data_IF_976210724157
#
_entry.id   IF_976210724157
#
_cell.length_a   1.000
_cell.length_b   1.000
_cell.length_c   1.000
_cell.angle_alpha   90.00
_cell.angle_beta   90.00
_cell.angle_gamma   90.00
#
_symmetry.space_group_name_H-M   'P 1'
#
loop_
_entity.id
_entity.type
_entity.pdbx_description
1 polymer ?
#
# COMPACT_ATOMS: atom_id res chain seq x y z
N UNK A 1 -41.01 26.66 -16.30
CA UNK A 1 -40.28 26.60 -17.47
C UNK A 1 -38.90 27.10 -17.24
N UNK A 2 -37.91 26.30 -16.24
CA UNK A 2 -36.90 25.47 -16.93
C UNK A 2 -35.70 26.24 -17.38
N UNK A 3 -34.72 26.65 -16.79
CA UNK A 3 -33.33 26.10 -16.85
C UNK A 3 -32.30 26.24 -15.94
N UNK A 4 -31.98 24.84 -15.44
CA UNK A 4 -30.92 24.28 -14.48
C UNK A 4 -30.13 24.68 -15.18
N UNK A 5 -28.58 25.59 -14.64
CA UNK A 5 -27.36 25.80 -15.50
C UNK A 5 -26.50 25.17 -14.27
N UNK A 6 -26.41 23.90 -14.38
CA UNK A 6 -25.09 23.20 -13.77
C UNK A 6 -24.17 22.68 -14.92
N UNK A 7 -23.31 24.04 -15.13
CA UNK A 7 -21.94 23.22 -15.93
C UNK A 7 -20.54 23.27 -15.28
N UNK A 8 -20.24 22.28 -15.46
CA UNK A 8 -18.62 22.48 -14.74
C UNK A 8 -18.58 21.40 -13.26
N UNK A 9 -19.07 20.63 -13.22
CA UNK A 9 -18.43 19.28 -12.90
C UNK A 9 -16.70 18.87 -13.85
N UNK A 10 -15.52 19.17 -13.27
CA UNK A 10 -14.73 19.36 -13.40
C UNK A 10 -14.38 17.60 -13.26
N UNK A 11 -14.47 17.17 -14.17
CA UNK A 11 -14.21 15.65 -14.62
C UNK A 11 -12.98 15.38 -14.24
N UNK A 12 -12.78 14.70 -12.94
CA UNK A 12 -11.37 14.81 -12.74
C UNK A 12 -10.46 13.24 -13.74
N UNK A 13 -10.53 13.91 -14.78
CA UNK A 13 -10.09 13.74 -16.03
C UNK A 13 -8.55 12.60 -15.30
N UNK A 14 -8.92 11.60 -14.88
CA UNK A 14 -8.09 10.16 -14.32
C UNK A 14 -7.71 9.52 -15.26
N UNK A 15 -7.24 10.72 -16.46
CA UNK A 15 -6.23 9.71 -17.32
C UNK A 15 -5.27 9.09 -17.14
N UNK A 16 -5.23 7.51 -17.69
CA UNK A 16 -4.36 7.00 -17.91
C UNK A 16 -2.98 7.36 -18.09
N UNK A 17 -2.45 7.94 -17.26
CA UNK A 17 -1.12 8.47 -17.92
C UNK A 17 0.11 7.26 -18.04
N UNK A 18 0.69 6.98 -19.33
CA UNK A 18 1.03 6.02 -19.29
C UNK A 18 2.23 6.24 -18.51
N UNK A 19 1.97 5.10 -17.54
CA UNK A 19 2.70 4.41 -16.97
C UNK A 19 4.50 4.70 -18.07
N UNK A 20 5.50 4.89 -17.07
CA UNK A 20 6.95 5.48 -18.11
C UNK A 20 7.32 3.84 -18.21
N UNK A 21 8.10 3.08 -19.08
CA UNK A 21 8.59 2.13 -19.10
C UNK A 21 9.21 1.14 -17.37
N UNK A 22 9.69 1.91 -16.69
CA UNK A 22 10.65 2.18 -15.57
C UNK A 22 9.31 1.26 -14.65
N UNK A 23 7.87 2.10 -15.07
CA UNK A 23 6.86 1.88 -13.60
C UNK A 23 6.55 0.66 -14.24
N UNK A 24 6.19 0.72 -15.41
CA UNK A 24 5.68 -0.59 -15.92
C UNK A 24 6.59 -1.86 -15.32
N UNK A 25 7.52 -2.16 -15.42
CA UNK A 25 8.48 -3.16 -15.09
C UNK A 25 8.91 -3.26 -13.98
N UNK A 26 8.59 -1.82 -13.03
CA UNK A 26 8.63 -2.12 -11.42
C UNK A 26 6.97 -2.71 -11.14
N UNK A 27 6.29 -2.45 -11.42
CA UNK A 27 4.87 -3.23 -11.49
C UNK A 27 4.98 -4.46 -11.46
N UNK A 28 5.30 -4.99 -13.13
CA UNK A 28 5.72 -6.50 -13.28
C UNK A 28 6.55 -7.25 -12.27
N UNK A 29 7.74 -6.53 -12.15
CA UNK A 29 8.56 -7.41 -10.94
C UNK A 29 7.64 -7.61 -9.70
N UNK A 30 7.02 -6.65 -9.18
CA UNK A 30 5.95 -6.26 -8.13
C UNK A 30 4.82 -7.81 -8.15
N UNK A 31 4.63 -7.58 -8.98
CA UNK A 31 3.09 -8.49 -9.38
C UNK A 31 4.01 -10.07 -9.81
N UNK A 32 5.41 -10.29 -10.11
CA UNK A 32 6.14 -11.20 -9.97
C UNK A 32 6.34 -11.88 -8.73
N UNK A 33 6.83 -11.18 -8.11
CA UNK A 33 7.23 -11.47 -6.76
C UNK A 33 5.93 -11.76 -5.62
N UNK A 34 4.91 -11.04 -5.84
CA UNK A 34 3.94 -11.48 -5.24
C UNK A 34 3.02 -13.12 -5.70
N UNK A 35 3.67 -12.95 -7.14
CA UNK A 35 2.98 -14.37 -7.21
C UNK A 35 3.79 -15.61 -6.49
N UNK A 36 5.22 -15.38 -6.62
CA UNK A 36 6.29 -16.28 -6.28
C UNK A 36 5.61 -16.42 -4.50
N UNK A 37 5.52 -15.87 -4.00
CA UNK A 37 5.36 -15.58 -1.99
C UNK A 37 4.08 -16.08 -2.34
N UNK A 38 2.75 -15.97 -3.31
CA UNK A 38 1.46 -16.79 -2.76
C UNK A 38 1.61 -18.27 -3.36
N UNK A 39 2.40 -18.56 -4.64
CA UNK A 39 2.43 -20.05 -4.95
C UNK A 39 3.21 -20.85 -3.81
N UNK A 40 4.44 -19.75 -2.82
CA UNK A 40 4.92 -20.71 -1.93
C UNK A 40 3.53 -20.64 -0.51
N UNK A 41 3.12 -19.85 -0.04
CA UNK A 41 2.37 -19.76 0.52
C UNK A 41 1.19 -21.10 0.42
N UNK A 42 0.75 -21.37 -1.08
CA UNK A 42 -0.51 -22.11 -1.33
C UNK A 42 0.35 -23.57 -1.28
N UNK A 43 1.81 -23.94 -1.77
CA UNK A 43 2.58 -24.86 -1.58
C UNK A 43 2.38 -25.10 0.13
N UNK A 44 2.99 -24.70 0.86
CA UNK A 44 3.54 -24.64 2.46
C UNK A 44 2.26 -25.13 2.63
N UNK A 45 0.64 -24.62 2.92
CA UNK A 45 -0.14 -25.00 2.90
C UNK A 45 -0.58 -26.52 2.21
N UNK A 46 -0.74 -26.97 1.36
CA UNK A 46 -0.61 -28.23 0.74
C UNK A 46 0.35 -29.23 1.23
N UNK A 47 1.70 -28.89 1.88
CA UNK A 47 2.36 -29.85 2.69
C UNK A 47 1.62 -29.87 4.03
N UNK A 48 1.52 -28.69 4.86
CA UNK A 48 0.48 -28.87 5.95
C UNK A 48 -0.65 -29.97 6.11
N UNK A 49 -1.15 -30.21 5.05
CA UNK A 49 -2.39 -31.32 4.75
C UNK A 49 -1.77 -32.71 4.84
N UNK A 50 -0.18 -32.58 4.10
CA UNK A 50 0.20 -34.20 4.21
C UNK A 50 1.37 -34.69 5.27
N UNK A 51 1.75 -33.40 5.87
CA UNK A 51 2.19 -34.35 7.11
C UNK A 51 1.47 -34.90 8.16
N UNK A 52 2.10 -36.12 9.19
CA UNK A 52 1.77 -36.55 9.75
C UNK A 52 1.97 -35.88 11.20
N UNK A 53 2.56 -35.01 11.34
CA UNK A 53 3.14 -33.99 12.77
C UNK A 53 2.29 -33.17 12.79
N UNK A 54 1.37 -33.05 13.87
CA UNK A 54 0.19 -32.14 14.14
C UNK A 54 1.44 -30.06 14.45
N UNK A 55 2.42 -30.37 14.85
CA UNK A 55 3.55 -29.19 15.36
C UNK A 55 4.09 -29.00 13.92
N UNK A 56 4.47 -29.55 13.39
CA UNK A 56 5.28 -29.25 11.68
C UNK A 56 4.05 -28.86 10.92
N UNK A 57 2.54 -29.35 10.63
CA UNK A 57 1.60 -28.81 9.76
C UNK A 57 1.51 -27.28 10.58
N UNK A 58 1.37 -26.91 11.75
CA UNK A 58 1.11 -25.58 12.05
C UNK A 58 2.54 -24.99 11.89
N UNK A 59 3.33 -24.89 12.26
CA UNK A 59 4.56 -24.42 12.16
C UNK A 59 4.47 -23.96 10.30
N UNK A 60 3.70 -25.16 9.19
CA UNK A 60 4.12 -25.10 7.78
C UNK A 60 2.53 -24.07 7.83
N UNK A 61 1.78 -24.02 7.89
CA UNK A 61 -0.06 -23.22 7.78
C UNK A 61 0.88 -21.35 8.33
N UNK A 62 1.46 -21.42 9.70
CA UNK A 62 2.16 -20.15 10.35
C UNK A 62 3.16 -19.53 9.12
N UNK A 63 3.48 -20.25 8.38
CA UNK A 63 4.52 -19.79 7.42
C UNK A 63 4.16 -19.56 6.12
N UNK A 64 2.73 -20.26 5.79
CA UNK A 64 2.11 -20.35 5.07
C UNK A 64 1.60 -18.47 5.27
N UNK A 65 1.07 -18.11 6.05
CA UNK A 65 0.16 -17.04 6.22
C UNK A 65 1.36 -16.09 6.14
N UNK A 66 2.60 -16.02 6.87
CA UNK A 66 3.21 -14.87 6.54
C UNK A 66 3.82 -14.43 4.78
N UNK A 67 3.97 -15.52 4.36
CA UNK A 67 4.21 -15.75 2.73
C UNK A 67 3.08 -14.88 1.95
N UNK A 68 1.72 -15.06 2.14
CA UNK A 68 0.26 -14.78 2.14
C UNK A 68 0.40 -12.95 2.18
N UNK A 69 1.01 -12.77 3.48
CA UNK A 69 0.71 -11.29 4.02
C UNK A 69 2.05 -10.76 3.41
N UNK A 70 2.89 -11.40 3.01
CA UNK A 70 4.01 -10.25 2.12
C UNK A 70 3.68 -10.32 0.79
N UNK A 71 2.74 -11.49 0.04
CA UNK A 71 2.53 -10.96 -1.10
C UNK A 71 1.12 -10.35 -1.52
N UNK A 72 0.46 -10.58 -0.60
CA UNK A 72 -0.41 -9.50 -0.34
C UNK A 72 -0.33 -7.98 -0.55
N UNK A 73 0.64 -7.39 0.24
CA UNK A 73 1.15 -6.49 0.44
C UNK A 73 2.48 -5.75 -0.45
N UNK A 74 2.85 -6.60 -1.01
CA UNK A 74 3.72 -6.23 -2.72
C UNK A 74 2.12 -6.14 -4.03
N UNK A 75 1.08 -6.72 -3.65
CA UNK A 75 -0.06 -6.02 -4.35
C UNK A 75 -0.55 -4.60 -4.28
N UNK A 76 -0.95 -4.45 -2.92
CA UNK A 76 -1.35 -3.74 -2.20
C UNK A 76 -0.08 -1.90 -2.95
N UNK A 77 0.61 -2.38 -3.16
CA UNK A 77 1.74 -1.32 -3.57
C UNK A 77 2.00 -0.46 -2.57
N UNK A 78 2.82 0.29 -2.45
CA UNK A 78 3.65 1.59 -1.65
C UNK A 78 2.42 2.24 -0.72
N UNK A 79 2.32 1.96 0.37
CA UNK A 79 0.87 3.31 1.02
C UNK A 79 1.22 4.47 0.07
N UNK A 80 -0.20 4.79 -0.42
CA UNK A 80 -0.69 6.15 -0.67
C UNK A 80 -0.22 7.51 0.12
N UNK A 81 1.21 7.65 0.61
CA UNK A 81 1.72 8.49 0.77
C UNK A 81 0.77 9.84 0.11
N UNK A 82 -0.36 10.11 0.53
CA UNK A 82 -0.88 10.96 -0.03
C UNK A 82 -0.58 11.73 0.08
N UNK A 83 -0.84 12.13 -1.50
CA UNK A 83 -0.07 13.41 -2.42
C UNK A 83 -1.27 14.36 -1.75
N UNK A 84 -1.16 15.32 -0.77
CA UNK A 84 -1.28 16.12 0.21
C UNK A 84 -0.12 17.54 -0.18
N UNK A 85 0.01 17.33 -1.52
CA UNK A 85 0.66 18.41 -1.56
C UNK A 85 -0.92 19.84 -1.64
N UNK A 86 -1.15 19.91 -0.43
CA UNK A 86 -2.20 21.11 -0.37
C UNK A 86 -2.50 21.34 0.90
N UNK A 87 -1.23 22.59 1.24
CA UNK A 87 -2.08 22.63 2.84
C UNK A 87 -0.77 23.62 3.88
N UNK A 88 -0.31 24.31 2.62
CA UNK A 88 0.23 25.75 3.22
C UNK A 88 -0.93 26.57 3.31
N UNK A 89 -1.49 26.52 4.29
CA UNK A 89 -2.02 27.76 5.31
C UNK A 89 -1.69 27.89 6.76
N UNK A 90 -0.51 28.49 6.98
CA UNK A 90 -0.24 30.12 7.43
C UNK A 90 -1.34 30.28 8.84
N UNK A 91 -0.71 30.05 9.35
CA UNK A 91 -1.27 29.64 11.26
C UNK A 91 -0.53 30.11 12.06
N UNK A 92 0.10 31.61 12.29
CA UNK A 92 1.08 32.17 13.24
C UNK A 92 0.73 30.85 15.05
N UNK A 93 1.51 30.70 15.09
CA UNK A 93 1.66 30.04 16.37
C UNK A 93 3.05 30.26 17.15
N UNK A 94 2.54 31.67 17.71
CA UNK A 94 4.55 32.46 18.19
C UNK A 94 5.26 31.53 19.28
N UNK A 95 6.39 31.92 18.66
CA UNK A 95 7.80 31.06 19.05
C UNK A 95 7.15 31.62 21.15
N UNK A 96 6.75 30.72 22.09
CA UNK A 96 6.93 30.88 23.10
C UNK A 96 8.84 30.76 23.36
N UNK A 97 9.35 31.96 23.94
CA UNK A 97 10.51 32.43 24.74
C UNK A 97 10.66 31.51 25.66
N UNK A 98 11.38 30.56 25.59
CA UNK A 98 11.87 29.89 27.00
C UNK A 98 13.21 30.79 27.88
N UNK A 99 12.53 32.15 28.61
CA UNK A 99 13.46 32.92 29.09
C UNK A 99 14.12 31.75 30.68
N UNK A 100 14.91 31.10 30.19
CA UNK A 100 16.28 30.82 31.81
C UNK A 100 17.48 31.14 30.84
N UNK A 101 18.13 31.97 31.36
CA UNK A 101 18.61 31.68 33.15
C UNK A 101 19.32 32.62 33.75
N UNK A 102 19.42 32.87 34.90
CA UNK A 102 20.57 32.88 36.06
C UNK A 102 20.57 34.14 36.43
N UNK A 103 20.12 34.06 38.20
CA UNK A 103 20.02 35.02 39.12
C UNK A 103 19.70 34.47 40.58
#
# INVERSE_FOLDING_TARGET
MTRGHQDGVTSADGGCRPLNRHEQLRRLLRMQRAADELATAQLLERRADSVSSPALARLLRERAGERRDRGERLLAGPPDTGSGAGGRAGGDAAPAERHRPLG
#
